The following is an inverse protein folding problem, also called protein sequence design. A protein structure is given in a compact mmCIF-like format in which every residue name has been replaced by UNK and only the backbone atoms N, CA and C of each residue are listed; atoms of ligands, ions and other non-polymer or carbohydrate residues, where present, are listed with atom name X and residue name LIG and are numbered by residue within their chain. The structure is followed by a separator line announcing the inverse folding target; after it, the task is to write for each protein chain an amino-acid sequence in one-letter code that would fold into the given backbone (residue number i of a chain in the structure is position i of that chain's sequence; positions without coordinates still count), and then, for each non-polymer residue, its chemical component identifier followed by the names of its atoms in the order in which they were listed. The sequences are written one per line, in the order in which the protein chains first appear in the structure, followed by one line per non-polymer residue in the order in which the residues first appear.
data_IF_415051066344
#
_entry.id   IF_415051066344
#
_cell.length_a   1.000
_cell.length_b   1.000
_cell.length_c   1.000
_cell.angle_alpha   90.00
_cell.angle_beta   90.00
_cell.angle_gamma   90.00
#
_symmetry.space_group_name_H-M   'P 1'
#
loop_
_entity.id
_entity.type
_entity.pdbx_description
1 polymer ?
#
# COMPACT_ATOMS: atom_id res chain seq x y z
N UNK A 1 19.79 -1.40 11.50
CA UNK A 1 18.56 -0.37 11.60
C UNK A 1 18.26 0.18 10.35
N UNK A 2 17.45 0.26 10.14
CA UNK A 2 17.06 0.54 8.33
C UNK A 2 15.94 1.78 8.17
N UNK A 3 15.63 2.35 6.93
CA UNK A 3 14.01 3.01 6.61
C UNK A 3 13.44 2.90 6.06
N UNK A 4 12.37 2.80 6.54
CA UNK A 4 10.87 2.36 6.18
C UNK A 4 10.12 3.61 5.59
N UNK A 5 9.52 3.22 4.52
CA UNK A 5 8.26 4.15 4.35
C UNK A 5 7.36 3.05 3.84
N UNK A 6 6.53 3.56 4.78
CA UNK A 6 4.83 2.92 4.50
C UNK A 6 4.33 3.53 3.79
N UNK A 7 3.54 3.33 2.85
CA UNK A 7 2.57 3.85 2.07
C UNK A 7 1.00 3.38 1.92
N UNK A 8 0.23 3.97 2.34
CA UNK A 8 -1.19 3.99 2.71
C UNK A 8 -2.11 2.97 1.61
N UNK A 9 -3.48 1.90 1.35
CA UNK A 9 -4.23 2.17 0.38
C UNK A 9 -5.29 3.26 0.22
N UNK A 10 -5.87 2.76 -0.21
CA UNK A 10 -7.26 3.63 -0.85
C UNK A 10 -7.82 4.49 0.57
N UNK A 11 -8.63 5.22 0.51
CA UNK A 11 -9.02 5.91 1.29
C UNK A 11 -8.44 5.99 3.06
N UNK A 12 -7.30 5.70 3.12
CA UNK A 12 -6.35 5.78 4.31
C UNK A 12 -5.53 6.95 4.52
N UNK A 13 -4.79 7.08 5.20
CA UNK A 13 -3.94 8.50 5.34
C UNK A 13 -2.24 7.64 6.40
N UNK A 14 -1.73 7.89 6.24
CA UNK A 14 -0.29 7.96 7.10
C UNK A 14 -0.89 7.04 8.28
N UNK A 15 -1.73 7.72 9.37
CA UNK A 15 -2.37 7.63 10.65
C UNK A 15 -2.82 5.77 10.66
N UNK A 16 -2.89 4.91 9.74
CA UNK A 16 -3.20 3.52 9.61
C UNK A 16 -1.39 2.95 10.01
N UNK A 17 -0.24 3.42 9.55
CA UNK A 17 0.64 2.68 10.55
C UNK A 17 0.79 3.70 11.84
N UNK A 18 0.32 4.07 12.50
CA UNK A 18 0.80 4.53 13.42
C UNK A 18 1.25 3.17 14.64
N UNK A 19 0.21 2.09 14.52
CA UNK A 19 0.88 0.87 15.46
C UNK A 19 2.33 0.87 14.92
N UNK A 20 2.22 0.25 13.84
CA UNK A 20 3.13 -0.91 12.96
C UNK A 20 4.71 0.90 13.20
N UNK A 21 4.32 1.84 12.78
CA UNK A 21 5.46 2.54 13.12
C UNK A 21 5.61 3.00 14.19
N UNK A 22 5.14 2.99 15.24
CA UNK A 22 5.81 2.86 16.73
C UNK A 22 6.48 1.91 17.16
N UNK A 23 5.59 0.79 16.60
CA UNK A 23 6.38 -0.65 16.91
C UNK A 23 7.92 -0.37 16.29
N UNK A 24 8.61 -0.33 15.09
CA UNK A 24 9.72 -0.45 14.08
C UNK A 24 10.18 0.86 14.74
N UNK A 25 9.77 2.13 15.31
CA UNK A 25 11.05 2.86 15.77
C UNK A 25 11.22 2.67 17.33
N UNK A 26 10.09 2.26 17.95
CA UNK A 26 11.07 1.36 19.33
C UNK A 26 12.07 0.10 18.82
N UNK A 27 12.29 -0.56 17.92
CA UNK A 27 13.16 -1.11 17.27
C UNK A 27 14.09 -0.56 16.84
N UNK A 28 14.34 0.85 16.87
CA UNK A 28 15.66 1.89 16.30
C UNK A 28 15.72 2.01 15.09
N UNK A 29 14.57 1.93 13.83
CA UNK A 29 14.40 2.17 12.73
C UNK A 29 13.88 3.46 12.33
N UNK A 30 13.71 4.26 11.49
CA UNK A 30 13.28 5.41 11.15
C UNK A 30 12.48 5.02 10.08
N UNK A 31 11.08 5.61 10.43
CA UNK A 31 9.73 4.89 9.46
C UNK A 31 9.00 5.89 9.44
N UNK A 32 9.21 6.51 8.09
CA UNK A 32 8.20 7.60 6.79
C UNK A 32 6.41 6.51 6.80
N UNK A 33 5.72 7.40 7.63
CA UNK A 33 4.07 7.20 7.08
C UNK A 33 3.72 8.10 6.31
N UNK A 34 3.80 8.89 5.13
CA UNK A 34 3.35 9.42 4.40
C UNK A 34 1.80 9.43 4.38
N UNK A 35 0.70 10.52 4.20
CA UNK A 35 -0.51 10.36 3.48
C UNK A 35 -0.17 11.01 2.10
N UNK A 36 -0.98 10.45 1.20
CA UNK A 36 -0.80 10.98 0.13
C UNK A 36 -1.95 12.20 -0.53
N UNK A 37 -1.31 12.70 -1.72
CA UNK A 37 -2.08 13.69 -1.74
C UNK A 37 -3.64 13.71 -1.75
N UNK A 38 -4.12 14.26 -0.91
CA UNK A 38 -5.66 14.28 -0.82
C UNK A 38 -6.23 13.54 -0.33
N UNK A 39 -5.33 12.47 1.19
CA UNK A 39 -5.69 11.33 1.70
C UNK A 39 -5.43 11.93 3.24
N UNK A 40 -6.07 11.45 4.43
CA UNK A 40 -5.32 11.55 5.85
C UNK A 40 -5.67 13.49 5.75
N UNK A 41 -4.55 13.80 6.59
CA UNK A 41 -4.47 14.87 6.75
C UNK A 41 -4.33 15.94 5.18
N UNK A 42 -3.73 15.22 4.70
CA UNK A 42 -4.07 16.17 2.84
C UNK A 42 -5.19 15.90 2.08
N UNK A 43 -6.62 15.90 3.26
CA UNK A 43 -7.76 15.37 2.30
C UNK A 43 -8.20 17.26 1.97
N UNK A 44 -7.83 18.24 1.91
CA UNK A 44 -8.31 19.50 1.79
C UNK A 44 -7.41 19.61 0.13
N UNK A 45 -6.36 18.91 -0.22
CA UNK A 45 -5.92 18.99 -1.48
C UNK A 45 -6.59 17.85 -2.53
N UNK A 46 -7.72 17.21 -2.29
CA UNK A 46 -8.32 16.40 -2.67
C UNK A 46 -9.43 16.95 -3.51
N UNK A 47 -9.22 16.47 -5.33
CA UNK A 47 -9.77 16.92 -6.39
C UNK A 47 -9.72 15.93 -7.65
N UNK A 48 -10.25 16.78 -8.49
CA UNK A 48 -10.45 15.65 -10.30
C UNK A 48 -8.95 15.65 -10.72
N UNK A 49 -8.26 16.34 -10.24
CA UNK A 49 -6.80 15.97 -11.09
C UNK A 49 -5.56 15.47 -10.22
N UNK A 50 -6.35 14.43 -8.97
CA UNK A 50 -5.91 13.83 -8.07
C UNK A 50 -5.41 12.43 -8.84
N UNK A 51 -4.46 11.92 -8.78
CA UNK A 51 -4.23 10.10 -9.76
C UNK A 51 -3.03 9.99 -9.20
N UNK A 52 -2.86 8.57 -9.86
CA UNK A 52 -1.69 7.77 -9.66
C UNK A 52 -0.49 8.54 -9.40
N UNK A 53 -0.25 9.42 -10.97
CA UNK A 53 1.15 10.07 -11.00
C UNK A 53 1.47 11.00 -10.08
N UNK A 54 0.24 11.46 -9.45
CA UNK A 54 0.34 12.66 -8.07
C UNK A 54 0.99 11.38 -7.25
N UNK A 55 0.26 10.88 -6.54
CA UNK A 55 1.13 9.66 -5.61
C UNK A 55 2.06 9.31 -5.88
N UNK A 56 2.32 8.88 -6.96
CA UNK A 56 3.83 8.80 -7.33
C UNK A 56 5.14 9.83 -7.10
N UNK A 57 4.72 10.77 -7.31
CA UNK A 57 5.44 12.08 -6.76
C UNK A 57 5.41 12.35 -5.59
N UNK A 58 4.47 11.85 -4.76
CA UNK A 58 4.81 12.11 -3.55
C UNK A 58 5.66 11.26 -2.32
N UNK A 59 5.42 9.93 -3.13
CA UNK A 59 6.16 8.94 -2.78
C UNK A 59 7.60 8.88 -2.58
N UNK A 60 7.98 9.47 -4.34
CA UNK A 60 9.39 10.10 -4.60
C UNK A 60 9.75 11.03 -4.46
N UNK A 61 9.26 11.91 -4.06
CA UNK A 61 9.58 13.29 -3.22
C UNK A 61 9.77 13.02 -2.50
N UNK A 62 9.08 12.37 -1.09
CA UNK A 62 9.42 11.73 0.00
C UNK A 62 11.08 11.34 0.22
N UNK A 63 11.05 9.94 -0.87
CA UNK A 63 12.56 9.63 -0.70
C UNK A 63 14.01 10.32 -1.33
N UNK A 64 13.33 11.47 -2.08
CA UNK A 64 14.16 12.44 -2.38
C UNK A 64 15.03 13.93 -1.45
N UNK A 65 13.66 14.00 -0.76
CA UNK A 65 14.14 15.50 -0.11
C UNK A 65 14.57 14.75 1.68
N UNK A 66 13.85 13.44 2.10
CA UNK A 66 14.41 12.95 3.38
C UNK A 66 15.36 12.14 3.05
N UNK A 67 16.54 12.22 1.90
CA UNK A 67 17.65 11.63 1.64
C UNK A 67 17.85 10.05 1.81
N UNK A 68 16.60 9.58 1.81
CA UNK A 68 16.84 8.34 2.04
C UNK A 68 17.22 7.35 0.75
N UNK A 69 18.53 6.85 1.04
CA UNK A 69 19.13 6.26 0.41
C UNK A 69 19.29 4.38 0.79
N UNK A 70 18.34 3.64 0.24
CA UNK A 70 18.39 2.23 0.51
C UNK A 70 16.95 1.98 2.13
N UNK A 71 15.86 2.62 1.19
CA UNK A 71 14.69 2.02 1.76
C UNK A 71 13.85 1.22 1.75
N UNK A 72 13.47 0.83 2.42
CA UNK A 72 12.45 -0.22 2.33
C UNK A 72 10.80 -0.14 1.93
N UNK A 73 10.36 0.26 0.91
CA UNK A 73 9.29 0.41 0.63
C UNK A 73 7.89 -0.41 0.82
N UNK A 74 7.48 -0.08 1.78
CA UNK A 74 6.06 -0.89 1.73
C UNK A 74 4.73 -0.20 1.37
N UNK A 75 4.46 -1.22 0.80
CA UNK A 75 3.09 -0.78 -0.44
C UNK A 75 1.60 -1.07 0.15
N UNK A 76 0.12 -0.87 0.87
CA UNK A 76 -0.46 -1.32 1.19
C UNK A 76 -2.05 -0.78 0.03
N UNK A 77 -2.45 -2.32 -0.54
CA UNK A 77 -3.95 -2.48 -1.17
C UNK A 77 -3.18 -1.49 -2.69
N UNK A 78 -4.05 -0.22 -2.67
CA UNK A 78 -3.53 0.48 -3.69
C UNK A 78 -2.40 0.69 -3.84
N UNK A 79 -1.99 1.36 -2.83
CA UNK A 79 -0.52 1.91 -3.14
C UNK A 79 0.49 0.47 -4.04
N UNK A 80 0.35 -0.26 -3.88
CA UNK A 80 1.15 -1.44 -5.03
C UNK A 80 1.19 -0.89 -6.35
N UNK A 81 0.31 -0.40 -6.79
CA UNK A 81 0.16 0.16 -8.56
C UNK A 81 1.17 1.18 -8.32
N UNK A 82 1.64 1.58 -7.03
CA UNK A 82 2.58 2.92 -7.46
C UNK A 82 4.26 2.27 -7.56
N UNK A 83 4.33 0.83 -6.99
CA UNK A 83 6.04 0.40 -6.97
C UNK A 83 6.19 0.40 -7.95
N UNK A 84 6.33 0.23 -9.78
CA UNK A 84 6.98 0.35 -10.65
C UNK A 84 7.22 1.65 -10.81
N UNK A 85 6.16 2.73 -11.20
CA UNK A 85 6.41 3.75 -11.20
C UNK A 85 7.60 4.49 -10.11
N UNK A 86 7.50 4.30 -9.04
CA UNK A 86 8.37 4.84 -8.03
C UNK A 86 9.69 3.74 -7.76
N UNK A 87 9.92 3.09 -8.41
CA UNK A 87 11.08 2.15 -8.20
C UNK A 87 12.31 2.82 -9.54
N UNK A 88 11.59 3.22 -11.00
CA UNK A 88 11.88 3.81 -11.96
C UNK A 88 12.41 5.07 -11.70
N UNK A 89 11.48 6.22 -10.71
CA UNK A 89 11.95 7.82 -10.48
C UNK A 89 12.76 7.58 -9.59
N UNK A 90 12.90 6.83 -8.45
CA UNK A 90 13.20 6.25 -7.05
C UNK A 90 14.69 5.57 -7.21
N UNK A 91 15.53 5.57 -8.73
CA UNK A 91 16.25 4.59 -8.98
C UNK A 91 17.31 4.46 -7.76
N UNK A 92 17.51 3.39 -6.99
CA UNK A 92 18.75 3.33 -6.38
C UNK A 92 18.56 3.77 -4.66
N UNK A 93 17.40 4.11 -4.39
CA UNK A 93 17.07 4.74 -3.44
C UNK A 93 16.41 3.57 -2.42
N UNK A 94 16.49 2.68 -3.34
CA UNK A 94 15.25 1.24 -2.25
C UNK A 94 16.12 -0.04 -2.24
N UNK A 95 16.26 -0.37 -1.44
CA UNK A 95 16.59 -1.51 -0.70
C UNK A 95 16.08 -2.75 -0.87
N UNK A 96 14.31 -2.69 -1.07
CA UNK A 96 13.42 -3.53 -1.08
C UNK A 96 12.01 -3.02 -1.47
N UNK A 97 11.45 -3.72 -1.75
CA UNK A 97 9.82 -3.42 -2.15
C UNK A 97 8.66 -4.53 -1.01
N UNK A 98 8.08 -4.66 -0.30
CA UNK A 98 6.82 -5.22 -0.18
C UNK A 98 5.64 -4.90 -0.36
N UNK A 99 4.59 -5.65 -0.94
CA UNK A 99 3.36 -5.66 -1.14
C UNK A 99 2.83 -6.07 -0.05
N UNK A 100 1.43 -5.43 0.78
CA UNK A 100 1.47 -5.83 2.00
C UNK A 100 -0.41 -5.67 1.54
N UNK A 101 -1.00 -6.82 1.32
CA UNK A 101 -2.10 -7.31 0.44
C UNK A 101 -2.22 -6.29 -0.51
N UNK A 102 -1.45 -5.63 -1.87
CA UNK A 102 -1.47 -4.87 -2.51
C UNK A 102 -1.55 -5.68 -3.83
N UNK A 103 -2.18 -4.69 -4.42
CA UNK A 103 -2.40 -4.46 -6.25
C UNK A 103 -0.97 -4.90 -6.96
N UNK A 104 -0.97 -5.68 -7.60
CA UNK A 104 0.11 -6.17 -8.62
C UNK A 104 -0.04 -5.65 -10.44
N UNK A 105 0.44 -3.99 -10.62
CA UNK A 105 0.02 -4.31 -11.98
C UNK A 105 1.27 -4.26 -12.61
N UNK A 106 0.90 -4.27 -14.09
CA UNK A 106 1.77 -4.08 -15.28
C UNK A 106 2.14 -2.81 -15.76
N UNK A 107 3.15 -2.63 -16.70
CA UNK A 107 2.78 -1.43 -17.70
C UNK A 107 1.62 -0.78 -19.03
N UNK A 108 1.43 -0.10 -18.56
CA UNK A 108 -0.24 -0.05 -19.49
C UNK A 108 -1.59 -0.20 -18.57
N UNK A 109 -1.47 -1.18 -17.57
CA UNK A 109 -2.83 -1.46 -16.52
C UNK A 109 -3.10 -0.23 -15.84
N UNK A 110 -4.36 -0.13 -15.50
CA UNK A 110 -4.74 0.43 -14.00
C UNK A 110 -4.96 -0.63 -13.03
N UNK A 111 -5.44 -0.17 -11.98
CA UNK A 111 -5.70 -0.87 -10.88
C UNK A 111 -7.61 -2.02 -10.95
N UNK A 112 -8.37 -0.78 -11.94
CA UNK A 112 -9.48 -1.78 -12.05
C UNK A 112 -9.43 -2.82 -13.22
N UNK A 113 -7.63 -3.05 -13.99
CA UNK A 113 -7.99 -4.00 -14.90
C UNK A 113 -7.49 -5.19 -14.16
N UNK A 114 -7.11 -5.17 -12.92
CA UNK A 114 -6.61 -6.23 -11.88
C UNK A 114 -7.83 -6.49 -10.78
N UNK A 115 -9.13 -6.30 -10.48
CA UNK A 115 -10.06 -6.17 -10.20
C UNK A 115 -11.14 -7.47 -10.76
N UNK A 116 -11.79 -7.58 -9.75
CA UNK A 116 -12.71 -8.73 -10.05
C UNK A 116 -13.78 -8.36 -11.45
N UNK A 117 -14.53 -8.87 -12.07
CA UNK A 117 -15.26 -8.66 -13.34
C UNK A 117 -16.45 -7.99 -12.45
N UNK A 118 -17.03 -6.43 -12.94
CA UNK A 118 -18.17 -5.45 -12.45
C UNK A 118 -17.97 -4.25 -11.42
N UNK A 119 -16.75 -4.55 -11.00
CA UNK A 119 -15.81 -3.87 -10.01
C UNK A 119 -15.75 -2.17 -10.25
N UNK A 120 -15.13 -2.47 -11.31
CA UNK A 120 -14.91 -1.37 -12.39
C UNK A 120 -16.41 -0.46 -12.54
N UNK A 121 -17.11 -1.15 -13.05
CA UNK A 121 -18.42 -0.32 -13.20
C UNK A 121 -19.17 -0.16 -11.83
N UNK A 122 -19.03 -1.02 -11.07
CA UNK A 122 -19.46 -0.30 -9.57
C UNK A 122 -18.90 0.53 -9.33
N UNK A 123 -17.73 1.01 -8.86
CA UNK A 123 -17.18 1.98 -9.00
C UNK A 123 -17.10 2.93 -9.97
N UNK A 124 -17.71 3.36 -10.69
CA UNK A 124 -17.88 3.94 -11.91
C UNK A 124 -19.48 4.77 -11.27
N UNK A 125 -20.56 3.80 -10.98
CA UNK A 125 -21.86 4.05 -10.88
C UNK A 125 -21.98 4.60 -9.60
N UNK A 126 -20.58 4.42 -8.44
CA UNK A 126 -20.58 4.85 -7.31
C UNK A 126 -20.31 6.63 -7.41
N UNK A 127 -18.74 6.69 -8.16
CA UNK A 127 -18.11 7.69 -8.07
C UNK A 127 -19.56 9.00 -8.90
N UNK A 128 -20.51 8.43 -9.95
CA UNK A 128 -21.33 8.89 -11.04
C UNK A 128 -22.39 9.75 -9.93
N UNK A 129 -22.96 8.48 -8.90
CA UNK A 129 -23.98 8.86 -8.02
C UNK A 129 -23.97 9.66 -6.60
N UNK A 130 -22.71 9.63 -6.31
CA UNK A 130 -22.29 9.70 -4.58
C UNK A 130 -20.98 10.74 -4.69
N UNK A 131 -20.11 10.35 -5.82
CA UNK A 131 -18.85 11.02 -5.78
C UNK A 131 -18.63 11.99 -6.29
N UNK A 132 -19.77 12.74 -7.40
CA UNK A 132 -19.79 13.58 -8.13
C UNK A 132 -18.63 13.73 -9.58
N UNK A 133 -18.73 12.30 -9.80
CA UNK A 133 -18.40 11.67 -11.13
C UNK A 133 -16.68 11.62 -11.33
N UNK A 134 -16.11 11.80 -9.70
CA UNK A 134 -14.62 12.34 -9.56
C UNK A 134 -14.08 11.25 -8.46
N UNK A 135 -14.66 11.17 -7.74
CA UNK A 135 -14.41 10.20 -6.63
C UNK A 135 -15.21 8.85 -5.98
N UNK A 136 -14.76 8.14 -4.79
CA UNK A 136 -15.53 7.06 -4.52
C UNK A 136 -15.67 7.77 -3.28
N UNK A 137 -16.97 7.81 -2.59
CA UNK A 137 -17.01 8.39 -0.98
C UNK A 137 -16.59 7.37 -0.21
N UNK A 138 -16.24 8.05 1.42
CA UNK A 138 -15.69 7.48 1.86
C UNK A 138 -16.69 6.62 2.83
N UNK A 139 -17.06 5.25 3.20
CA UNK A 139 -17.89 4.87 3.88
C UNK A 139 -17.65 3.65 5.24
N UNK A 140 -17.48 4.26 6.15
CA UNK A 140 -17.28 3.17 7.20
C UNK A 140 -17.71 1.36 7.05
N UNK A 141 -18.70 1.37 5.92
CA UNK A 141 -19.09 0.03 5.85
C UNK A 141 -17.62 -0.76 5.36
N UNK A 142 -16.46 -0.05 4.49
CA UNK A 142 -15.01 -0.72 4.07
C UNK A 142 -14.72 -1.42 5.61
N UNK A 143 -14.52 -0.30 6.55
CA UNK A 143 -13.48 -1.27 7.30
C UNK A 143 -14.07 -2.69 7.65
N UNK A 144 -15.37 -2.99 7.75
CA UNK A 144 -16.01 -4.23 8.32
C UNK A 144 -15.46 -4.94 6.75
N UNK A 145 -15.59 -4.47 5.70
CA UNK A 145 -15.79 -5.64 4.46
C UNK A 145 -14.06 -5.65 4.19
N UNK A 146 -13.02 -5.12 5.03
CA UNK A 146 -11.78 -5.32 5.03
C UNK A 146 -10.86 -5.93 6.39
N UNK A 147 -12.25 -6.50 7.18
CA UNK A 147 -11.93 -7.05 7.90
C UNK A 147 -11.25 -6.56 9.68
N UNK A 148 -11.83 -5.60 9.39
CA UNK A 148 -11.65 -4.94 10.92
C UNK A 148 -12.67 -5.24 11.63
N UNK A 149 -12.22 -6.03 12.57
CA UNK A 149 -13.34 -6.80 13.32
C UNK A 149 -13.27 -6.27 15.02
N UNK A 150 -12.66 -5.87 15.37
CA UNK A 150 -12.50 -5.05 16.95
C UNK A 150 -13.69 -3.60 16.29
N UNK A 151 -14.71 -3.42 17.40
CA UNK A 151 -15.40 -2.53 17.21
C UNK A 151 -14.82 -0.90 18.10
N UNK A 152 -14.20 -0.95 19.00
CA UNK A 152 -13.07 0.10 19.07
C UNK A 152 -12.39 0.65 18.01
N UNK A 153 -11.98 -0.19 17.61
CA UNK A 153 -10.61 0.14 16.34
C UNK A 153 -11.70 0.77 15.34
N UNK A 154 -12.53 0.23 14.75
CA UNK A 154 -13.44 1.15 14.17
C UNK A 154 -14.08 2.20 14.34
N UNK A 155 -14.86 2.62 15.25
CA UNK A 155 -15.21 3.45 15.55
C UNK A 155 -14.03 4.65 15.89
N UNK A 156 -12.71 4.32 16.00
CA UNK A 156 -11.52 5.22 15.60
C UNK A 156 -11.01 5.29 14.06
N UNK A 157 -11.01 4.11 13.82
CA UNK A 157 -10.69 4.31 12.39
C UNK A 157 -11.88 5.25 11.34
N UNK A 158 -13.41 4.91 11.37
CA UNK A 158 -14.17 5.52 10.69
C UNK A 158 -14.36 6.93 10.36
N UNK A 159 -13.96 7.78 11.14
CA UNK A 159 -14.29 9.18 11.12
C UNK A 159 -12.79 9.68 10.42
N UNK A 160 -11.54 8.93 10.18
CA UNK A 160 -10.03 9.05 9.45
C UNK A 160 -10.30 9.00 7.69
N UNK A 161 -11.21 7.76 7.80
CA UNK A 161 -11.17 7.88 6.17
C UNK A 161 -11.70 8.68 5.34
N UNK A 162 -11.23 8.54 4.54
CA UNK A 162 -11.50 10.33 3.29
C UNK A 162 -11.81 9.50 1.85
N UNK A 163 -12.88 10.61 1.42
CA UNK A 163 -13.14 10.07 -0.04
C UNK A 163 -11.76 10.02 -1.23
N UNK A 164 -12.00 8.74 -2.29
CA UNK A 164 -11.05 8.28 -2.51
C UNK A 164 -11.05 8.85 -4.40
N UNK A 165 -10.19 9.42 -5.06
CA UNK A 165 -9.74 9.98 -6.42
C UNK A 165 -10.32 8.86 -7.45
N UNK A 166 -11.23 8.72 -8.03
CA UNK A 166 -11.47 7.90 -8.81
C UNK A 166 -10.19 7.50 -10.08
N UNK A 167 -9.84 8.44 -10.57
CA UNK A 167 -8.51 8.25 -11.27
C UNK A 167 -7.62 7.43 -10.81
N UNK A 168 -7.54 7.61 -9.47
CA UNK A 168 -6.35 6.66 -8.98
C UNK A 168 -6.53 4.98 -9.17
N UNK A 169 -7.70 5.14 -9.51
CA UNK A 169 -8.33 2.94 -10.05
C UNK A 169 -8.52 3.10 -11.30
N UNK A 170 -8.70 4.62 -12.13
CA UNK A 170 -8.63 4.07 -13.70
C UNK A 170 -7.29 4.83 -14.55
N UNK A 171 -6.16 5.45 -13.70
CA UNK A 171 -5.02 5.80 -14.63
C UNK A 171 -4.16 4.68 -15.03
N UNK A 172 -4.23 4.39 -16.28
CA UNK A 172 -2.94 3.21 -16.27
C UNK A 172 -1.32 3.88 -16.42
N UNK A 173 -0.78 2.98 -15.55
CA UNK A 173 0.60 3.38 -15.31
C UNK A 173 1.34 2.89 -16.29
N UNK A 174 2.40 3.49 -16.77
CA UNK A 174 3.45 3.26 -17.43
C UNK A 174 4.74 3.25 -16.90
N UNK A 175 5.84 2.27 -16.90
CA UNK A 175 6.58 2.37 -16.21
C UNK A 175 7.63 1.27 -17.24
N UNK A 176 9.00 1.33 -17.04
CA UNK A 176 9.86 0.44 -17.17
C UNK A 176 10.42 -0.61 -16.03
N UNK A 177 10.32 -1.74 -16.20
CA UNK A 177 9.48 -2.54 -15.30
C UNK A 177 11.38 -3.22 -14.29
N UNK A 178 12.66 -2.93 -15.21
CA UNK A 178 13.65 -2.93 -14.93
C UNK A 178 14.21 -2.91 -13.24
N UNK A 179 13.76 -1.49 -13.46
CA UNK A 179 14.17 -0.82 -11.53
C UNK A 179 13.36 -2.26 -10.75
N UNK A 180 12.59 -1.99 -10.32
CA UNK A 180 11.41 -3.08 -10.18
C UNK A 180 11.96 -4.40 -9.43
N UNK A 181 12.13 -5.04 -11.15
CA UNK A 181 12.63 -6.26 -11.19
C UNK A 181 14.00 -6.61 -10.35
N UNK A 182 14.74 -5.56 -10.81
CA UNK A 182 16.26 -5.37 -9.80
C UNK A 182 16.61 -5.19 -8.35
N UNK A 183 14.84 -5.73 -7.60
CA UNK A 183 15.15 -5.28 -6.00
C UNK A 183 14.73 -6.46 -5.62
N UNK A 184 14.99 -6.87 -3.88
CA UNK A 184 14.43 -7.69 -3.36
C UNK A 184 12.83 -7.57 -2.96
N UNK A 185 12.11 -8.21 -3.77
CA UNK A 185 10.64 -8.41 -3.72
C UNK A 185 9.77 -9.12 -2.93
N UNK A 186 9.12 -9.16 -1.53
CA UNK A 186 7.93 -9.63 -1.31
C UNK A 186 6.21 -8.99 -1.18
N UNK A 187 5.69 -10.43 -1.28
CA UNK A 187 4.03 -10.11 -0.94
C UNK A 187 4.08 -10.71 0.12
N UNK A 188 3.16 -10.17 0.82
CA UNK A 188 1.85 -10.09 2.16
C UNK A 188 0.72 -10.79 1.70
N UNK A 189 0.06 -11.81 2.16
CA UNK A 189 -1.49 -11.63 1.57
C UNK A 189 -1.77 -12.02 3.12
N UNK A 190 -3.01 -11.39 3.22
CA UNK A 190 -3.68 -11.53 4.51
C UNK A 190 -5.24 -12.66 4.20
N UNK A 191 -5.20 -13.30 5.10
CA UNK A 191 -6.20 -14.70 4.90
C UNK A 191 -7.74 -14.54 5.83
N UNK A 192 -8.17 -13.37 6.38
CA UNK A 192 -8.81 -13.34 7.27
C UNK A 192 -10.22 -12.39 7.10
N UNK A 193 -10.79 -12.08 6.57
CA UNK A 193 -11.19 -12.89 4.85
C UNK A 193 -10.27 -12.49 4.08
N UNK A 194 -9.80 -14.01 3.48
CA UNK A 194 -9.17 -13.05 2.17
C UNK A 194 -10.20 -12.38 1.46
N UNK A 195 -9.38 -11.17 0.33
CA UNK A 195 -9.91 -10.24 -0.20
C UNK A 195 -9.85 -10.71 -1.61
N UNK A 196 -11.25 -11.31 -2.45
CA UNK A 196 -10.96 -11.79 -3.66
C UNK A 196 -10.47 -10.71 -5.06
N UNK A 197 -10.56 -9.71 -4.69
CA UNK A 197 -9.69 -8.68 -5.64
C UNK A 197 -8.40 -8.64 -5.75
N UNK A 198 -7.46 -9.07 -4.70
CA UNK A 198 -6.22 -9.64 -4.61
C UNK A 198 -5.55 -11.17 -5.26
N UNK A 199 -6.55 -11.39 -5.49
CA UNK A 199 -6.10 -13.28 -6.14
C UNK A 199 -5.81 -13.07 -7.18
N UNK A 200 -5.37 -12.00 -8.34
CA UNK A 200 -4.53 -12.21 -9.81
C UNK A 200 -3.39 -11.32 -9.11
N UNK A 201 -3.05 -10.31 -8.09
CA UNK A 201 -1.84 -10.14 -8.09
C UNK A 201 -1.17 -11.23 -6.96
N UNK A 202 -1.45 -11.87 -5.76
CA UNK A 202 -1.23 -12.75 -5.53
C UNK A 202 -0.36 -13.82 -6.44
N UNK A 203 -0.90 -14.71 -7.15
CA UNK A 203 -1.25 -15.45 -8.77
C UNK A 203 0.51 -14.13 -9.61
N UNK A 204 -0.02 -13.00 -9.71
CA UNK A 204 1.78 -12.38 -10.38
C UNK A 204 2.43 -12.47 -9.63
N UNK A 205 2.58 -11.96 -8.31
CA UNK A 205 3.53 -11.95 -7.20
C UNK A 205 4.51 -13.84 -7.26
N UNK A 206 3.57 -14.48 -7.13
CA UNK A 206 3.93 -16.59 -7.26
C UNK A 206 4.92 -16.48 -8.55
N UNK A 207 4.38 -15.69 -10.09
CA UNK A 207 4.86 -15.68 -10.77
C UNK A 207 6.19 -14.87 -11.40
N UNK A 208 6.37 -13.66 -10.84
CA UNK A 208 7.72 -13.17 -10.05
C UNK A 208 8.58 -14.18 -9.43
N UNK A 209 8.50 -15.04 -8.87
CA UNK A 209 9.06 -15.79 -7.97
C UNK A 209 9.36 -14.96 -6.70
N UNK A 210 8.54 -14.02 -6.39
CA UNK A 210 8.58 -13.04 -5.08
C UNK A 210 8.13 -13.82 -3.85
N UNK A 211 9.13 -13.82 -2.83
CA UNK A 211 8.77 -14.13 -1.18
C UNK A 211 7.63 -14.20 -0.91
N UNK A 212 6.85 -14.81 -0.51
CA UNK A 212 5.47 -14.57 -0.52
C UNK A 212 5.08 -15.36 1.11
N UNK A 213 4.29 -14.22 1.77
CA UNK A 213 4.15 -14.70 3.31
C UNK A 213 2.37 -14.34 3.39
N UNK A 214 2.22 -14.97 4.52
CA UNK A 214 1.08 -14.59 5.38
C UNK A 214 0.92 -14.10 6.63
N UNK A 215 0.07 -13.24 6.82
CA UNK A 215 -0.54 -12.84 8.05
C UNK A 215 -2.13 -13.61 8.15
N UNK A 216 -2.27 -14.21 9.56
CA UNK A 216 -4.07 -14.16 9.86
C UNK A 216 -4.60 -13.34 10.49
N UNK A 217 -5.15 -12.19 9.41
CA UNK A 217 -5.91 -11.16 9.53
C UNK A 217 -6.49 -10.25 8.45
N UNK A 218 -6.92 -10.06 8.53
CA UNK A 218 -7.88 -8.61 7.70
C UNK A 218 -6.78 -8.16 6.73
N UNK A 219 -7.53 -7.40 5.91
CA UNK A 219 -6.73 -6.52 4.94
C UNK A 219 -6.21 -5.36 5.59
N UNK A 220 -6.51 -4.91 6.27
CA UNK A 220 -6.14 -3.87 7.18
C UNK A 220 -5.39 -4.26 7.98
N UNK A 221 -4.12 -5.54 8.24
CA UNK A 221 -3.51 -5.69 8.91
C UNK A 221 -2.11 -5.03 9.89
N UNK A 222 -1.96 -3.72 9.28
CA UNK A 222 -1.26 -2.65 9.91
C UNK A 222 -2.23 -2.26 11.57
N UNK A 223 -3.45 -2.42 11.20
CA UNK A 223 -4.22 -1.96 12.11
C UNK A 223 -4.66 -3.28 13.05
N UNK A 224 -5.01 -4.38 12.43
CA UNK A 224 -5.65 -5.63 13.25
C UNK A 224 -4.56 -6.23 14.22
N UNK A 225 -3.72 -6.73 13.52
CA UNK A 225 -2.16 -7.77 13.68
C UNK A 225 -0.83 -6.36 13.45
N UNK A 226 -0.86 -5.53 14.37
CA UNK A 226 0.49 -4.16 14.47
C UNK A 226 1.60 -5.21 14.81
N UNK A 227 1.72 -5.67 16.09
CA UNK A 227 3.15 -6.71 15.60
C UNK A 227 3.46 -8.08 15.11
N UNK A 228 2.27 -8.26 14.68
CA UNK A 228 2.89 -9.77 13.25
C UNK A 228 3.14 -8.84 12.38
N UNK A 229 2.76 -8.07 11.77
CA UNK A 229 2.75 -7.46 10.56
C UNK A 229 4.01 -6.79 10.78
N UNK A 230 4.48 -6.13 12.09
CA UNK A 230 5.84 -5.68 12.43
C UNK A 230 7.04 -6.58 11.92
N UNK A 231 6.77 -7.94 13.04
CA UNK A 231 8.03 -8.43 13.39
C UNK A 231 7.88 -9.25 11.46
N UNK A 232 6.75 -9.77 10.93
CA UNK A 232 6.71 -10.31 9.48
C UNK A 232 8.20 -8.93 8.42
N UNK A 233 7.89 -8.00 8.55
CA UNK A 233 8.61 -6.89 7.66
C UNK A 233 9.65 -6.69 7.99
N UNK A 234 9.98 -6.78 9.56
CA UNK A 234 11.49 -6.81 9.81
C UNK A 234 12.34 -7.93 9.77
N UNK A 235 11.24 -9.25 9.70
CA UNK A 235 12.19 -10.69 9.26
C UNK A 235 12.73 -10.19 7.69
N UNK A 236 11.09 -9.88 6.66
CA UNK A 236 11.90 -9.83 5.18
C UNK A 236 12.85 -8.79 5.07
N UNK A 237 12.90 -7.83 5.64
CA UNK A 237 14.13 -6.98 5.28
C UNK A 237 15.26 -6.91 5.84
N UNK A 238 15.21 -7.96 7.08
CA UNK A 238 16.42 -8.27 7.64
C UNK A 238 17.64 -9.33 6.78
N UNK A 239 16.63 -10.33 5.92
CA UNK A 239 17.34 -10.69 5.07
C UNK A 239 18.47 -10.62 4.07
N UNK A 240 18.01 -9.02 4.03
CA UNK A 240 19.31 -8.43 3.29
C UNK A 240 20.58 -8.21 3.42
N UNK A 241 20.58 -8.08 4.62
CA UNK A 241 22.55 -7.92 5.71
C UNK A 241 22.98 -9.28 5.30
N UNK A 242 23.88 -8.89 5.42
CA UNK A 242 25.39 -10.29 4.95
C UNK A 242 25.53 -10.89 6.95
N UNK A 243 25.19 -11.13 7.17
CA UNK A 243 25.60 -12.02 8.68
C UNK A 243 24.18 -12.23 9.99
N UNK A 244 23.07 -11.89 9.53
CA UNK A 244 21.86 -12.54 10.23
C UNK A 244 21.74 -14.09 10.54
N UNK A 245 22.21 -14.27 11.80
CA UNK A 245 21.72 -16.33 11.53
C UNK A 245 20.43 -16.41 11.84
N UNK A 246 20.48 -17.40 11.07
CA UNK A 246 18.90 -17.86 10.94
C UNK A 246 18.60 -18.23 12.46
N UNK A 247 18.11 -17.84 13.37
CA UNK A 247 17.50 -18.01 14.43
C UNK A 247 16.52 -19.53 14.14
N UNK A 248 16.58 -20.28 14.99
CA UNK A 248 16.01 -21.57 15.37
C UNK A 248 14.11 -21.54 15.58
#
# INVERSE_FOLDING_TARGET
MGDYVLVHGAMHGGWCWRFVRDLLSRAGHRVFTPSLTGQGEHRHLLGPDVGVATHVRDVAGLLRYEDLDGAHLVLHSYAGVLAGPVAERAAGRLASVTFLGAFVVRPGECLLDVEPPGTADRYRALAATEGEGWYLPADASFLTQWGVTDEALRAWAAPRLTDFPLRCQTDAVDFDPGPLAGLPTAYVQHTLPPLPGLAQSLDRARAHGWDIHSVPAGHDMMLEAPETTTRLLTRITGRGEPGAPDGP
#
